data_IF_224996484420
#
_entry.id   IF_224996484420
#
_cell.length_a   1.000
_cell.length_b   1.000
_cell.length_c   1.000
_cell.angle_alpha   90.00
_cell.angle_beta   90.00
_cell.angle_gamma   90.00
#
_symmetry.space_group_name_H-M   'P 1'
#
loop_
_entity.id
_entity.type
_entity.pdbx_description
1 polymer ?
#
# COMPACT_ATOMS: atom_id res chain seq x y z
N UNK A 1 2.98 -1.79 -3.44
CA UNK A 1 2.39 -0.42 -3.45
C UNK A 1 3.10 0.00 -2.08
N UNK A 2 3.81 1.87 -2.87
CA UNK A 2 5.09 2.32 -1.99
C UNK A 2 5.12 2.35 -0.71
N UNK A 3 5.48 1.64 0.11
CA UNK A 3 5.69 2.11 1.34
C UNK A 3 6.53 3.41 2.18
N UNK A 4 6.62 3.70 1.13
CA UNK A 4 7.30 5.54 1.51
C UNK A 4 6.28 6.43 2.14
N UNK A 5 5.20 6.41 1.74
CA UNK A 5 3.84 7.55 2.42
C UNK A 5 3.46 6.93 3.62
N UNK A 6 3.74 5.54 4.18
CA UNK A 6 3.30 4.96 5.59
C UNK A 6 3.97 5.61 6.90
N UNK A 7 5.16 5.88 6.73
CA UNK A 7 5.66 6.18 7.82
C UNK A 7 6.62 7.84 7.99
N UNK A 8 6.72 8.64 6.92
CA UNK A 8 6.16 9.94 7.12
C UNK A 8 5.65 10.51 8.31
N UNK A 9 4.42 9.54 8.18
CA UNK A 9 3.50 9.44 9.33
C UNK A 9 3.45 9.03 10.70
N UNK A 10 4.05 7.67 10.48
CA UNK A 10 4.62 7.29 11.70
C UNK A 10 5.63 6.96 12.36
N UNK A 11 6.95 7.55 11.77
CA UNK A 11 8.10 7.54 12.69
C UNK A 11 8.31 9.10 12.91
N UNK A 12 8.19 10.00 11.53
CA UNK A 12 8.72 10.92 12.11
C UNK A 12 8.17 12.09 12.38
N UNK A 13 6.17 12.05 12.51
CA UNK A 13 5.31 13.08 13.78
C UNK A 13 5.09 12.43 14.83
N UNK A 14 5.87 11.32 15.38
CA UNK A 14 5.72 11.38 16.50
C UNK A 14 7.09 11.57 17.40
N UNK A 15 8.16 11.63 16.40
CA UNK A 15 9.45 12.08 16.82
C UNK A 15 9.34 13.77 17.27
N UNK A 16 8.73 14.61 16.83
CA UNK A 16 9.22 15.99 16.82
C UNK A 16 7.65 16.40 17.73
N UNK A 17 6.28 15.80 17.63
CA UNK A 17 4.81 16.11 18.83
C UNK A 17 5.87 15.72 19.91
N UNK A 18 6.39 14.51 20.17
CA UNK A 18 6.76 13.66 21.55
C UNK A 18 7.58 14.16 22.34
N UNK A 19 8.59 15.30 21.78
CA UNK A 19 9.55 15.89 22.70
C UNK A 19 8.60 17.04 23.80
N UNK A 20 7.57 17.30 23.25
CA UNK A 20 6.62 18.67 23.40
C UNK A 20 5.79 17.17 25.23
N UNK A 21 5.62 16.29 24.62
CA UNK A 21 4.46 15.68 25.54
C UNK A 21 4.49 14.83 26.91
N UNK A 22 5.60 13.92 26.71
CA UNK A 22 5.65 12.84 27.15
C UNK A 22 7.49 12.65 27.72
N UNK A 23 7.46 13.37 29.14
CA UNK A 23 7.74 12.75 30.38
C UNK A 23 6.62 11.92 31.06
N UNK A 24 6.98 10.51 31.40
CA UNK A 24 6.29 9.46 32.17
C UNK A 24 6.42 8.12 31.34
N UNK A 25 7.14 7.19 32.14
CA UNK A 25 6.77 5.79 32.95
C UNK A 25 6.80 4.80 31.42
N UNK A 26 7.57 4.00 31.58
CA UNK A 26 7.95 2.65 31.40
C UNK A 26 7.56 1.64 32.04
N UNK A 27 7.21 0.23 31.54
CA UNK A 27 7.59 -0.83 31.25
C UNK A 27 6.63 -2.04 31.48
N UNK A 28 6.66 -3.16 29.79
CA UNK A 28 6.98 -4.24 30.14
C UNK A 28 5.77 -5.35 30.66
N UNK A 29 5.46 -6.17 30.02
CA UNK A 29 6.18 -7.88 29.36
C UNK A 29 5.07 -8.70 29.02
N UNK A 30 5.56 -9.03 27.41
CA UNK A 30 5.07 -10.22 26.92
C UNK A 30 3.78 -11.29 26.93
N UNK A 31 3.12 -11.88 25.67
CA UNK A 31 2.62 -12.96 25.80
C UNK A 31 1.95 -13.24 24.12
N UNK A 32 2.89 -14.40 23.57
CA UNK A 32 1.84 -15.24 22.31
C UNK A 32 0.75 -14.63 21.51
N UNK A 33 1.01 -14.76 20.39
CA UNK A 33 0.08 -13.82 18.85
C UNK A 33 -0.80 -14.68 18.29
N UNK A 34 -2.29 -14.67 19.11
CA UNK A 34 -3.53 -15.94 18.03
C UNK A 34 -3.63 -14.38 16.98
N UNK A 35 -3.92 -15.39 15.74
CA UNK A 35 -4.58 -14.57 14.39
C UNK A 35 -6.03 -14.54 14.89
N UNK A 36 -6.25 -12.94 14.90
CA UNK A 36 -7.69 -12.55 14.94
C UNK A 36 -8.01 -11.80 14.56
N UNK A 37 -7.58 -11.58 12.79
CA UNK A 37 -8.22 -10.86 12.10
C UNK A 37 -9.75 -11.43 11.06
N UNK A 38 -9.51 -12.99 11.49
CA UNK A 38 -11.06 -13.60 11.42
C UNK A 38 -12.33 -13.70 12.98
N UNK A 39 -11.64 -13.68 14.10
CA UNK A 39 -12.71 -13.18 15.29
C UNK A 39 -13.26 -12.30 15.42
N UNK A 40 -12.49 -10.86 15.37
CA UNK A 40 -12.73 -9.89 15.26
C UNK A 40 -14.38 -9.61 14.29
N UNK A 41 -13.98 -9.89 13.03
CA UNK A 41 -15.49 -9.61 12.38
C UNK A 41 -16.39 -10.52 13.06
N UNK A 42 -16.52 -11.52 12.86
CA UNK A 42 -17.69 -12.08 13.70
C UNK A 42 -17.90 -11.46 15.55
N UNK A 43 -16.88 -11.21 16.03
CA UNK A 43 -17.36 -10.79 17.42
C UNK A 43 -18.28 -9.19 17.10
N UNK A 44 -17.69 -8.50 16.40
CA UNK A 44 -18.54 -7.14 15.95
C UNK A 44 -19.83 -7.23 15.72
N UNK A 45 -20.20 -8.21 14.40
CA UNK A 45 -21.33 -8.20 14.05
C UNK A 45 -22.27 -9.15 14.90
N UNK A 46 -21.88 -10.37 15.48
CA UNK A 46 -22.21 -10.75 16.57
C UNK A 46 -23.07 -10.30 17.25
N UNK A 47 -22.38 -9.27 18.00
CA UNK A 47 -22.46 -8.24 18.95
C UNK A 47 -23.73 -7.23 18.73
N UNK A 48 -23.67 -6.79 17.41
CA UNK A 48 -24.57 -5.73 17.19
C UNK A 48 -25.72 -6.80 16.82
N UNK A 49 -25.94 -7.13 16.27
CA UNK A 49 -26.92 -8.53 15.56
C UNK A 49 -27.87 -8.55 16.90
N UNK A 50 -26.68 -9.55 18.14
CA UNK A 50 -27.52 -9.43 19.03
C UNK A 50 -27.93 -8.71 19.80
N UNK A 51 -27.66 -7.63 19.65
CA UNK A 51 -27.68 -6.30 20.72
C UNK A 51 -29.04 -5.73 20.41
N UNK A 52 -29.36 -5.94 18.80
CA UNK A 52 -30.47 -5.40 18.12
C UNK A 52 -31.63 -6.75 18.69
N UNK A 53 -31.52 -7.68 18.36
CA UNK A 53 -32.19 -8.53 19.15
C UNK A 53 -32.68 -8.69 20.53
N UNK A 54 -31.67 -8.16 21.43
CA UNK A 54 -32.17 -8.47 23.06
C UNK A 54 -32.71 -7.03 23.08
N UNK A 55 -33.02 -5.79 22.35
CA UNK A 55 -33.50 -4.38 22.63
C UNK A 55 -35.18 -5.28 22.20
N UNK A 56 -35.17 -5.61 21.19
CA UNK A 56 -36.34 -6.19 20.26
C UNK A 56 -37.05 -7.41 21.42
N UNK A 57 -36.14 -8.06 21.66
CA UNK A 57 -36.78 -9.10 23.19
C UNK A 57 -37.40 -8.46 24.25
N UNK A 58 -37.05 -6.97 24.92
CA UNK A 58 -37.03 -6.22 26.24
C UNK A 58 -38.39 -5.21 25.42
N UNK A 59 -38.63 -5.29 24.36
CA UNK A 59 -40.05 -4.52 23.63
C UNK A 59 -40.86 -5.35 23.53
N UNK A 60 -41.10 -7.07 24.29
CA UNK A 60 -42.16 -7.95 23.58
C UNK A 60 -42.04 -7.94 22.14
N UNK A 61 -41.24 -7.78 21.15
CA UNK A 61 -41.68 -7.54 19.70
C UNK A 61 -41.42 -9.18 18.94
N UNK A 62 -40.32 -9.49 19.71
CA UNK A 62 -40.33 -10.69 19.58
C UNK A 62 -39.98 -11.69 20.96
N UNK A 63 -40.26 -13.16 20.43
CA UNK A 63 -40.20 -14.51 21.85
C UNK A 63 -38.45 -14.53 21.70
N UNK A 64 -38.20 -14.96 22.72
CA UNK A 64 -36.98 -15.45 22.97
C UNK A 64 -36.76 -16.82 21.68
N UNK A 65 -37.66 -17.69 21.74
CA UNK A 65 -37.10 -18.51 20.48
C UNK A 65 -36.98 -18.14 18.91
N UNK A 66 -37.89 -17.20 18.62
CA UNK A 66 -37.80 -16.35 17.47
C UNK A 66 -36.37 -15.77 17.13
N UNK A 67 -36.15 -14.86 17.99
CA UNK A 67 -34.78 -14.73 17.96
C UNK A 67 -33.60 -15.41 17.88
N UNK A 68 -33.51 -16.19 18.29
CA UNK A 68 -32.57 -17.41 18.26
C UNK A 68 -32.27 -17.64 17.05
N UNK A 69 -33.65 -18.40 16.37
CA UNK A 69 -33.72 -18.79 15.24
C UNK A 69 -33.35 -17.56 14.04
N UNK A 70 -33.89 -16.60 14.35
CA UNK A 70 -33.22 -15.22 13.25
C UNK A 70 -31.81 -15.66 13.77
N UNK A 71 -31.04 -15.23 14.79
CA UNK A 71 -29.63 -15.10 14.82
C UNK A 71 -28.68 -16.47 13.81
N UNK A 72 -28.93 -17.55 14.39
CA UNK A 72 -28.76 -18.50 13.50
C UNK A 72 -28.84 -18.15 11.90
N UNK A 73 -30.06 -18.12 11.69
CA UNK A 73 -30.45 -17.96 10.12
C UNK A 73 -29.15 -16.84 9.29
N UNK A 74 -29.12 -15.76 10.70
CA UNK A 74 -28.07 -14.82 9.85
C UNK A 74 -26.72 -15.31 9.92
N UNK A 75 -26.43 -16.15 11.35
CA UNK A 75 -25.20 -16.62 10.83
C UNK A 75 -24.78 -17.41 9.62
N UNK A 76 -26.03 -18.26 9.28
CA UNK A 76 -25.56 -19.23 8.20
C UNK A 76 -25.51 -18.52 7.24
N UNK A 77 -27.00 -17.46 6.88
CA UNK A 77 -27.09 -16.59 5.73
C UNK A 77 -25.71 -15.43 5.15
N UNK A 78 -25.15 -15.40 6.48
CA UNK A 78 -24.02 -14.07 5.68
C UNK A 78 -23.21 -15.33 5.35
N UNK A 79 -22.92 -16.26 5.80
CA UNK A 79 -21.45 -16.93 4.76
C UNK A 79 -22.11 -17.31 3.55
N UNK A 80 -23.50 -18.02 3.27
CA UNK A 80 -23.61 -17.32 2.24
C UNK A 80 -23.64 -16.79 1.38
N UNK A 81 -24.65 -15.37 1.71
CA UNK A 81 -24.46 -14.53 1.29
C UNK A 81 -23.09 -13.12 0.65
N UNK A 82 -22.13 -13.73 1.20
CA UNK A 82 -20.72 -13.26 1.03
C UNK A 82 -20.09 -13.93 -0.17
N UNK A 83 -20.38 -15.49 0.18
CA UNK A 83 -19.53 -16.71 -1.08
C UNK A 83 -20.54 -16.21 -2.18
N UNK A 84 -21.57 -15.77 -2.65
CA UNK A 84 -22.31 -15.45 -3.57
C UNK A 84 -22.23 -14.40 -4.41
N UNK A 85 -22.17 -13.47 -3.58
CA UNK A 85 -22.48 -11.71 -3.89
C UNK A 85 -20.74 -11.48 -4.84
N UNK A 86 -19.89 -11.94 -3.55
CA UNK A 86 -18.31 -11.73 -3.96
C UNK A 86 -18.10 -12.66 -5.27
N UNK A 87 -18.67 -13.73 -5.69
CA UNK A 87 -18.66 -14.32 -6.66
C UNK A 87 -19.23 -13.88 -8.17
N UNK A 88 -20.19 -13.64 -7.80
CA UNK A 88 -21.24 -12.80 -8.97
C UNK A 88 -20.58 -11.28 -9.87
N UNK A 89 -20.47 -10.54 -8.60
CA UNK A 89 -19.55 -9.43 -9.06
C UNK A 89 -18.03 -9.42 -9.27
N UNK A 90 -17.00 -10.33 -8.20
CA UNK A 90 -16.03 -11.26 -8.99
C UNK A 90 -16.42 -11.30 -10.29
N UNK A 91 -17.37 -12.18 -10.71
CA UNK A 91 -17.11 -12.68 -12.23
C UNK A 91 -17.37 -11.32 -13.04
N UNK A 92 -18.06 -10.72 -13.34
CA UNK A 92 -18.65 -9.53 -14.06
C UNK A 92 -17.50 -8.80 -14.05
N UNK A 93 -16.54 -8.62 -13.24
CA UNK A 93 -15.82 -7.77 -12.89
C UNK A 93 -14.61 -8.81 -13.56
N UNK A 94 -14.33 -9.68 -13.78
CA UNK A 94 -13.64 -10.90 -14.11
C UNK A 94 -13.66 -11.10 -15.71
N UNK A 95 -14.80 -11.31 -16.31
CA UNK A 95 -15.43 -11.46 -17.39
C UNK A 95 -14.94 -10.00 -18.41
N UNK A 96 -15.15 -8.88 -17.64
CA UNK A 96 -14.78 -7.17 -18.14
C UNK A 96 -13.47 -7.48 -18.45
N UNK A 97 -12.13 -7.80 -17.67
CA UNK A 97 -10.69 -7.95 -17.37
C UNK A 97 -10.19 -8.78 -18.18
N UNK A 98 -11.25 -9.95 -18.70
CA UNK A 98 -10.65 -11.02 -19.63
C UNK A 98 -10.88 -10.75 -20.99
N UNK A 99 -11.95 -9.95 -21.52
CA UNK A 99 -12.19 -9.21 -22.44
C UNK A 99 -11.12 -8.61 -22.69
N UNK A 100 -10.55 -7.61 -21.51
CA UNK A 100 -9.49 -6.21 -21.99
C UNK A 100 -8.10 -7.45 -22.30
N UNK A 101 -8.13 -8.49 -21.65
CA UNK A 101 -6.60 -9.04 -21.06
C UNK A 101 -6.56 -10.40 -23.07
N UNK A 102 -7.88 -10.04 -23.16
CA UNK A 102 -7.64 -11.44 -24.52
C UNK A 102 -7.38 -10.47 -25.84
N UNK A 103 -6.83 -9.91 -25.68
CA UNK A 103 -6.70 -8.97 -27.12
C UNK A 103 -5.21 -8.64 -27.27
N UNK A 104 -4.32 -8.54 -26.58
CA UNK A 104 -2.93 -8.80 -26.44
C UNK A 104 -2.23 -9.63 -26.58
N UNK A 105 -0.77 -9.97 -27.27
CA UNK A 105 0.17 -10.88 -26.99
C UNK A 105 0.11 -10.71 -25.43
N UNK A 106 0.54 -12.16 -25.26
CA UNK A 106 0.50 -11.92 -23.75
C UNK A 106 1.94 -12.77 -23.55
N UNK A 107 2.45 -12.31 -21.96
CA UNK A 107 4.36 -12.82 -21.99
C UNK A 107 4.11 -14.10 -20.96
N UNK A 108 4.35 -15.15 -20.86
CA UNK A 108 4.23 -16.46 -20.03
C UNK A 108 5.22 -16.88 -19.62
N UNK A 109 5.20 -16.91 -18.24
CA UNK A 109 6.11 -16.94 -17.35
C UNK A 109 7.14 -18.42 -17.78
N UNK A 110 8.49 -18.38 -17.66
CA UNK A 110 8.93 -19.94 -18.20
C UNK A 110 8.95 -21.22 -17.26
N UNK A 111 7.47 -22.16 -17.50
CA UNK A 111 7.62 -23.15 -16.70
C UNK A 111 5.80 -22.58 -16.01
N UNK A 112 5.40 -21.49 -16.41
CA UNK A 112 3.69 -21.63 -15.51
C UNK A 112 3.15 -21.79 -17.15
N UNK A 113 1.61 -21.74 -16.19
CA UNK A 113 0.52 -21.01 -17.42
C UNK A 113 0.23 -19.32 -17.11
N UNK A 114 0.64 -19.04 -16.43
CA UNK A 114 0.34 -17.35 -15.91
C UNK A 114 0.97 -16.49 -17.02
N UNK A 115 0.26 -15.69 -17.83
CA UNK A 115 0.89 -14.86 -18.88
C UNK A 115 0.23 -13.77 -18.25
N UNK A 116 1.30 -12.66 -18.17
CA UNK A 116 1.83 -11.54 -17.80
C UNK A 116 1.13 -10.61 -18.92
N UNK A 117 0.69 -9.51 -18.81
CA UNK A 117 0.66 -8.33 -19.99
C UNK A 117 1.98 -7.78 -20.96
N UNK A 118 1.81 -7.81 -21.93
CA UNK A 118 3.13 -7.15 -22.77
C UNK A 118 3.63 -6.36 -22.46
N UNK A 119 3.07 -5.31 -21.27
CA UNK A 119 3.63 -4.44 -20.58
C UNK A 119 4.79 -4.56 -19.74
N UNK A 120 3.99 -5.31 -18.91
CA UNK A 120 5.00 -6.54 -17.70
C UNK A 120 6.27 -6.92 -18.26
N UNK A 121 6.45 -7.40 -19.86
CA UNK A 121 7.34 -8.54 -20.13
C UNK A 121 8.92 -7.35 -19.83
N UNK A 122 9.08 -6.25 -19.90
CA UNK A 122 10.21 -5.76 -19.54
C UNK A 122 10.88 -5.84 -18.03
N UNK A 123 9.43 -5.67 -17.23
CA UNK A 123 10.11 -6.00 -15.70
C UNK A 123 10.60 -7.89 -15.79
N UNK A 124 9.84 -8.58 -16.39
CA UNK A 124 10.07 -10.21 -16.35
C UNK A 124 11.69 -10.58 -17.05
N UNK A 125 12.30 -9.30 -18.05
CA UNK A 125 13.24 -9.66 -18.67
C UNK A 125 14.65 -9.01 -17.33
N UNK A 126 13.94 -7.90 -17.22
CA UNK A 126 14.70 -7.15 -16.39
C UNK A 126 14.77 -7.68 -14.96
N UNK A 127 14.28 -8.58 -13.90
CA UNK A 127 13.76 -9.44 -13.36
C UNK A 127 15.00 -10.35 -13.45
N UNK A 128 14.68 -11.23 -14.37
CA UNK A 128 15.85 -12.70 -14.90
C UNK A 128 17.54 -12.25 -15.05
N UNK A 129 17.44 -10.93 -15.29
CA UNK A 129 18.86 -10.34 -15.89
C UNK A 129 19.74 -9.52 -14.66
N UNK A 130 18.90 -8.96 -13.69
CA UNK A 130 19.28 -8.24 -12.50
C UNK A 130 18.94 -8.34 -11.24
N UNK A 131 18.14 -9.52 -11.01
CA UNK A 131 17.09 -9.62 -9.77
C UNK A 131 17.15 -11.17 -9.92
N UNK A 132 18.08 -12.32 -10.42
CA UNK A 132 17.65 -13.46 -11.24
C UNK A 132 17.29 -14.44 -9.47
N UNK A 133 17.45 -13.68 -8.52
CA UNK A 133 16.75 -14.45 -7.19
C UNK A 133 15.48 -14.00 -7.08
N UNK A 134 14.85 -13.20 -6.76
CA UNK A 134 13.70 -12.76 -7.11
C UNK A 134 12.83 -12.85 -8.10
N UNK A 135 13.21 -13.38 -9.42
CA UNK A 135 12.87 -13.78 -10.39
C UNK A 135 12.29 -15.22 -10.15
N UNK A 136 13.25 -16.15 -9.54
CA UNK A 136 13.28 -17.62 -8.87
C UNK A 136 11.91 -17.76 -8.29
N UNK A 137 11.75 -16.65 -7.07
CA UNK A 137 11.38 -16.13 -6.25
C UNK A 137 9.60 -16.25 -6.66
N UNK A 138 9.31 -15.47 -7.04
CA UNK A 138 8.25 -14.89 -7.98
C UNK A 138 7.87 -16.15 -8.73
N UNK A 139 8.56 -16.58 -9.71
CA UNK A 139 8.14 -17.91 -10.37
C UNK A 139 7.45 -19.67 -9.52
N UNK A 140 8.40 -19.51 -8.10
CA UNK A 140 7.62 -20.30 -7.16
C UNK A 140 6.83 -20.40 -7.07
N UNK A 141 6.32 -19.19 -6.39
CA UNK A 141 4.97 -18.99 -5.63
C UNK A 141 3.94 -18.83 -6.41
N UNK A 142 4.21 -18.51 -8.36
CA UNK A 142 3.40 -18.34 -9.14
C UNK A 142 2.79 -20.17 -9.14
N UNK A 143 3.55 -21.00 -9.56
CA UNK A 143 3.66 -22.17 -9.63
C UNK A 143 3.04 -22.51 -8.68
N UNK A 144 3.01 -22.41 -7.23
CA UNK A 144 2.39 -22.69 -6.03
C UNK A 144 0.96 -22.41 -5.65
N UNK A 145 0.64 -20.93 -6.49
CA UNK A 145 -0.92 -20.29 -6.46
C UNK A 145 -1.55 -21.04 -7.90
N UNK A 146 -0.64 -21.44 -9.00
CA UNK A 146 -1.73 -22.20 -9.70
C UNK A 146 -1.89 -23.50 -9.06
N UNK A 147 -1.14 -24.22 -8.64
CA UNK A 147 -1.75 -25.79 -7.97
C UNK A 147 -2.37 -25.43 -7.39
N UNK A 148 -2.94 -24.71 -6.34
CA UNK A 148 -3.76 -24.00 -5.31
C UNK A 148 -5.00 -23.79 -5.71
N UNK A 149 -5.33 -23.61 -7.15
CA UNK A 149 -6.55 -23.29 -8.02
C UNK A 149 -6.62 -20.83 -7.95
N UNK A 150 -5.50 -20.66 -7.63
CA UNK A 150 -5.95 -19.61 -7.36
C UNK A 150 -6.38 -18.72 -8.52
N UNK A 151 -7.19 -18.03 -8.50
CA UNK A 151 -7.81 -16.83 -9.58
C UNK A 151 -6.57 -16.10 -10.44
N UNK A 152 -6.58 -15.90 -11.41
CA UNK A 152 -5.58 -14.55 -12.34
C UNK A 152 -5.26 -13.40 -11.35
N UNK A 153 -6.38 -13.08 -10.53
CA UNK A 153 -6.04 -11.77 -9.65
C UNK A 153 -5.24 -11.86 -9.00
N UNK A 154 -5.72 -13.00 -7.99
CA UNK A 154 -4.83 -13.48 -6.93
C UNK A 154 -3.18 -13.27 -7.28
N UNK A 155 -3.03 -14.26 -8.49
CA UNK A 155 -1.66 -14.05 -8.58
C UNK A 155 -0.97 -13.41 -9.19
N UNK A 156 -1.40 -12.07 -9.82
CA UNK A 156 -1.27 -10.86 -10.71
C UNK A 156 -0.72 -10.31 -9.50
N UNK A 157 -1.82 -10.16 -8.26
CA UNK A 157 -1.18 -9.37 -6.92
C UNK A 157 -0.40 -9.59 -6.45
N UNK A 158 0.11 -10.71 -6.41
CA UNK A 158 1.42 -11.53 -5.72
C UNK A 158 2.56 -10.65 -6.45
N UNK A 159 2.30 -11.20 -7.69
CA UNK A 159 3.48 -10.35 -8.83
C UNK A 159 3.56 -9.01 -8.63
N UNK A 160 2.63 -8.24 -8.71
CA UNK A 160 2.80 -6.75 -8.43
C UNK A 160 3.47 -6.13 -6.81
N UNK A 161 2.78 -7.08 -5.52
CA UNK A 161 3.35 -6.40 -4.91
C UNK A 161 4.45 -7.23 -4.30
N UNK A 162 5.02 -7.77 -5.49
CA UNK A 162 6.64 -8.53 -4.84
C UNK A 162 7.46 -7.81 -5.91
N UNK A 163 6.79 -7.05 -6.77
CA UNK A 163 8.44 -6.12 -7.41
C UNK A 163 7.92 -4.73 -6.86
N UNK A 164 6.71 -4.58 -6.34
CA UNK A 164 6.63 -3.17 -5.78
C UNK A 164 7.45 -3.49 -3.75
N UNK A 165 7.74 -3.93 -3.56
CA UNK A 165 8.72 -4.59 -3.04
C UNK A 165 9.97 -4.62 -2.94
N UNK A 166 10.46 -4.82 -4.28
CA UNK A 166 11.62 -4.96 -4.84
C UNK A 166 12.28 -3.71 -4.62
N UNK A 167 11.00 -2.84 -5.51
CA UNK A 167 11.57 -1.03 -5.91
C UNK A 167 12.30 -0.65 -3.98
N UNK A 168 10.90 -1.08 -3.09
CA UNK A 168 11.13 -0.53 -1.79
C UNK A 168 12.36 -1.22 -1.22
N UNK A 169 13.04 -2.28 -1.36
CA UNK A 169 14.20 -2.96 -1.28
C UNK A 169 15.50 -2.08 -1.75
N UNK A 170 15.37 -1.33 -3.07
CA UNK A 170 16.66 -1.38 -4.06
C UNK A 170 16.50 -0.03 -4.10
N UNK A 171 15.73 1.21 -3.70
CA UNK A 171 15.66 2.34 -3.85
C UNK A 171 16.98 2.35 -2.72
N UNK A 172 17.33 2.36 -1.58
CA UNK A 172 18.40 2.68 -1.25
C UNK A 172 19.74 2.63 -1.42
N UNK A 173 20.08 1.58 -2.48
CA UNK A 173 21.07 1.47 -3.05
C UNK A 173 21.28 2.32 -4.76
N UNK A 174 20.10 2.55 -5.02
CA UNK A 174 19.91 3.12 -6.43
C UNK A 174 20.32 4.58 -6.11
N UNK A 175 21.21 5.02 -7.24
CA UNK A 175 22.00 6.34 -7.35
C UNK A 175 20.84 7.81 -7.20
N UNK A 176 21.21 8.75 -6.83
CA UNK A 176 20.63 9.95 -5.94
C UNK A 176 19.46 10.22 -7.58
N UNK A 177 20.01 10.40 -8.75
CA UNK A 177 19.10 11.03 -10.04
C UNK A 177 18.10 10.35 -10.06
N UNK A 178 18.32 8.74 -10.16
CA UNK A 178 17.62 7.28 -10.14
C UNK A 178 16.38 7.91 -8.97
N UNK A 179 16.57 7.60 -7.32
CA UNK A 179 15.80 7.48 -6.38
C UNK A 179 15.42 9.64 -6.62
N UNK A 180 15.65 10.18 -6.92
CA UNK A 180 14.57 11.96 -7.45
C UNK A 180 13.77 11.29 -8.59
N UNK A 181 14.13 11.33 -9.67
CA UNK A 181 13.41 10.30 -10.69
C UNK A 181 11.94 9.73 -10.39
N UNK A 182 12.09 8.49 -9.11
CA UNK A 182 11.11 8.26 -9.25
C UNK A 182 10.25 8.34 -7.94
N UNK A 183 10.55 9.39 -7.12
CA UNK A 183 9.47 10.38 -6.65
C UNK A 183 9.04 11.42 -7.22
N UNK A 184 9.75 11.95 -8.31
CA UNK A 184 8.69 13.21 -9.17
C UNK A 184 7.75 12.21 -10.17
N UNK A 185 7.80 10.77 -10.64
CA UNK A 185 6.56 10.12 -11.22
C UNK A 185 5.56 9.66 -10.05
N UNK A 186 6.31 9.59 -9.05
CA UNK A 186 5.21 9.28 -7.41
C UNK A 186 4.51 10.38 -7.69
N UNK A 187 4.69 11.75 -7.28
CA UNK A 187 4.32 12.56 -7.08
C UNK A 187 3.41 13.38 -8.17
N UNK A 188 4.04 12.97 -9.60
CA UNK A 188 3.07 12.89 -10.58
C UNK A 188 1.49 12.19 -10.50
N UNK A 189 1.81 10.82 -10.07
CA UNK A 189 0.81 10.01 -10.02
C UNK A 189 -0.39 10.68 -8.98
N UNK A 190 0.40 11.05 -7.95
CA UNK A 190 -0.83 11.53 -6.61
C UNK A 190 -1.16 12.45 -6.94
N UNK A 191 -0.45 13.64 -7.79
CA UNK A 191 -1.60 14.96 -8.17
C UNK A 191 -2.38 14.47 -9.11
N UNK A 192 -2.02 13.73 -10.28
CA UNK A 192 -3.02 13.01 -11.15
C UNK A 192 -4.29 12.73 -10.21
N UNK A 193 -3.96 11.69 -9.20
CA UNK A 193 -5.10 11.04 -8.39
C UNK A 193 -6.09 12.26 -7.67
N UNK A 194 -5.33 13.47 -7.58
CA UNK A 194 -5.97 14.41 -6.48
C UNK A 194 -6.23 14.84 -7.01
N UNK A 195 -6.07 15.18 -8.37
CA UNK A 195 -7.30 16.36 -9.41
C UNK A 195 -8.31 15.89 -9.65
N UNK A 196 -8.22 14.06 -9.82
CA UNK A 196 -9.16 13.10 -10.16
C UNK A 196 -10.44 13.06 -8.37
N UNK A 197 -9.94 12.42 -7.90
CA UNK A 197 -10.88 12.14 -6.69
C UNK A 197 -9.72 11.81 -5.51
N UNK A 198 -9.60 12.69 -4.40
CA UNK A 198 -8.83 13.11 -3.61
C UNK A 198 -8.73 11.58 -2.56
N UNK A 199 -9.88 10.49 -2.33
CA UNK A 199 -9.89 9.23 -1.98
C UNK A 199 -9.15 8.52 -2.52
N UNK A 200 -8.75 8.53 -3.57
CA UNK A 200 -7.92 7.67 -5.19
C UNK A 200 -6.14 8.08 -4.92
N UNK A 201 -6.44 9.19 -4.40
CA UNK A 201 -4.85 9.97 -4.19
C UNK A 201 -4.72 9.07 -2.49
N UNK A 202 -5.64 9.27 -1.47
CA UNK A 202 -5.29 8.67 -0.39
C UNK A 202 -5.12 7.59 -0.38
N UNK A 203 -6.05 6.57 -1.01
CA UNK A 203 -5.75 5.46 -1.22
C UNK A 203 -4.66 4.95 -1.76
N UNK A 204 -3.85 5.63 -2.77
CA UNK A 204 -2.70 5.18 -3.64
C UNK A 204 -1.61 5.07 -2.68
N UNK A 205 -1.63 6.29 -1.83
CA UNK A 205 -0.29 6.61 -0.57
C UNK A 205 -0.67 5.64 0.74
N UNK A 206 -1.77 5.27 1.20
CA UNK A 206 -1.92 5.00 2.10
C UNK A 206 -3.26 3.71 2.13
N UNK A 207 -2.84 2.28 1.46
CA UNK A 207 -3.72 1.41 0.83
C UNK A 207 -4.49 0.74 2.18
N UNK A 208 -3.94 0.99 3.50
CA UNK A 208 -4.24 0.45 5.00
C UNK A 208 -5.56 1.21 5.20
N UNK A 209 -6.55 2.12 4.41
CA UNK A 209 -7.38 2.73 4.39
C UNK A 209 -8.64 2.14 3.99
N UNK A 210 -8.79 1.30 3.04
CA UNK A 210 -9.70 0.13 2.82
C UNK A 210 -9.81 -0.32 1.33
N UNK A 211 -8.85 -0.17 0.72
CA UNK A 211 -8.38 -0.48 -0.50
C UNK A 211 -8.62 -2.04 -0.64
N UNK A 212 -10.10 -2.79 -0.76
CA UNK A 212 -9.81 -3.88 -1.80
C UNK A 212 -9.11 -3.91 -2.76
N UNK A 213 -7.89 -5.38 -3.15
CA UNK A 213 -7.11 -5.58 -4.12
C UNK A 213 -7.59 -4.64 -5.62
N UNK A 214 -9.45 -4.92 -6.00
CA UNK A 214 -10.36 -4.54 -6.72
C UNK A 214 -9.98 -2.36 -6.97
N UNK A 215 -10.04 -2.62 -5.49
CA UNK A 215 -9.22 -0.29 -6.13
C UNK A 215 -7.87 -0.48 -6.13
N UNK A 216 -7.32 -1.08 -5.51
CA UNK A 216 -5.58 -1.15 -6.20
C UNK A 216 -5.42 -1.08 -8.14
N UNK A 217 -6.21 -2.04 -8.29
CA UNK A 217 -6.35 -2.33 -9.75
C UNK A 217 -6.48 -1.25 -10.45
N UNK A 218 -8.06 -0.57 -9.91
CA UNK A 218 -8.66 0.09 -10.23
C UNK A 218 -7.73 1.88 -10.51
N UNK A 219 -7.31 1.90 -9.64
CA UNK A 219 -6.12 3.10 -9.63
C UNK A 219 -5.04 3.08 -10.37
N UNK A 220 -4.46 1.94 -10.63
CA UNK A 220 -3.54 1.24 -11.24
C UNK A 220 -4.00 1.88 -12.62
N UNK A 221 -4.98 1.28 -13.19
CA UNK A 221 -5.61 1.46 -14.44
C UNK A 221 -6.36 2.89 -14.91
N UNK A 222 -6.33 3.73 -13.85
CA UNK A 222 -7.21 4.89 -13.89
C UNK A 222 -5.98 6.13 -14.69
N UNK A 223 -4.45 5.59 -14.54
CA UNK A 223 -3.28 6.27 -15.19
C UNK A 223 -3.65 6.35 -16.70
N UNK A 224 -3.16 7.70 -16.99
CA UNK A 224 -3.35 7.96 -18.93
C UNK A 224 -1.52 6.59 -19.03
N UNK A 225 -1.86 6.10 -20.33
CA UNK A 225 -0.86 5.70 -20.72
C UNK A 225 0.76 5.55 -20.81
N UNK A 226 0.57 7.39 -20.64
CA UNK A 226 1.99 7.73 -21.08
C UNK A 226 2.86 7.60 -19.73
N UNK A 227 1.79 8.31 -18.57
CA UNK A 227 2.27 8.39 -16.79
C UNK A 227 2.59 6.51 -16.68
N UNK A 228 1.69 5.67 -16.83
CA UNK A 228 2.35 3.61 -16.82
C UNK A 228 3.85 3.48 -17.22
N UNK A 229 3.90 3.95 -18.41
CA UNK A 229 5.23 3.73 -19.52
C UNK A 229 5.98 4.47 -18.36
N UNK A 230 6.07 6.40 -18.19
CA UNK A 230 7.00 6.84 -17.34
C UNK A 230 7.19 5.98 -15.87
N UNK A 231 6.32 5.73 -15.23
CA UNK A 231 6.63 5.13 -14.28
C UNK A 231 7.31 3.39 -14.38
N UNK A 232 6.94 2.95 -15.16
CA UNK A 232 7.36 1.71 -15.52
C UNK A 232 8.82 2.08 -15.48
N UNK A 233 9.54 2.60 -16.26
CA UNK A 233 10.82 3.02 -17.35
C UNK A 233 11.55 3.18 -15.84
N UNK A 234 10.62 3.88 -15.04
CA UNK A 234 11.25 4.92 -14.40
C UNK A 234 12.12 4.18 -12.95
N UNK A 235 11.35 2.92 -12.47
CA UNK A 235 11.21 1.89 -11.67
C UNK A 235 12.29 0.81 -11.86
N UNK A 236 12.20 0.78 -13.32
CA UNK A 236 13.49 0.03 -14.20
C UNK A 236 14.57 0.26 -14.09
N UNK A 237 14.96 1.64 -14.65
CA UNK A 237 16.25 2.10 -14.55
C UNK A 237 16.72 2.40 -12.70
N UNK A 238 15.76 2.73 -12.20
CA UNK A 238 16.23 2.55 -10.84
C UNK A 238 16.53 1.58 -10.26
N UNK A 239 16.16 0.19 -10.66
CA UNK A 239 16.38 -1.18 -10.19
C UNK A 239 17.53 -1.16 -10.50
N UNK A 240 18.12 -1.24 -11.94
CA UNK A 240 18.97 -1.83 -12.87
C UNK A 240 20.06 -1.01 -11.91
N UNK A 241 20.31 -0.06 -12.42
CA UNK A 241 21.41 1.31 -11.39
C UNK A 241 21.46 0.83 -9.81
N UNK A 242 20.53 0.56 -9.07
CA UNK A 242 20.98 -0.01 -7.56
C UNK A 242 21.88 -1.40 -7.90
N UNK A 243 21.81 -2.10 -9.14
CA UNK A 243 22.87 -3.51 -9.11
C UNK A 243 24.40 -2.58 -9.60
N UNK A 244 24.57 -1.70 -9.62
CA UNK A 244 25.67 -1.20 -9.98
C UNK A 244 27.02 -1.41 -9.17
N UNK A 245 28.26 -1.13 -9.23
CA UNK A 245 29.37 -0.90 -8.49
C UNK A 245 29.42 0.31 -7.90
N UNK A 246 28.88 1.32 -7.71
CA UNK A 246 28.48 2.80 -6.96
C UNK A 246 27.55 2.71 -6.70
N UNK A 247 27.27 1.46 -5.86
CA UNK A 247 26.28 1.68 -4.76
C UNK A 247 26.42 2.74 -3.37
N UNK A 248 25.28 4.18 -3.21
CA UNK A 248 25.36 4.57 -2.11
C UNK A 248 25.79 3.64 -0.90
N UNK A 249 26.49 4.24 -0.56
CA UNK A 249 27.43 3.65 0.89
C UNK A 249 26.60 4.59 2.31
N UNK A 250 25.37 4.58 2.51
CA UNK A 250 24.62 5.25 3.78
C UNK A 250 25.62 5.05 5.20
N UNK A 251 26.67 6.47 5.25
CA UNK A 251 27.18 6.36 6.40
C UNK A 251 25.99 7.14 7.76
N UNK A 252 27.01 6.75 8.99
CA UNK A 252 26.50 7.18 10.31
C UNK A 252 26.04 9.29 9.82
N UNK A 253 27.23 9.64 9.10
CA UNK A 253 26.85 11.08 9.02
C UNK A 253 25.74 11.57 7.96
N UNK A 254 25.67 10.39 6.88
CA UNK A 254 24.76 10.38 6.11
C UNK A 254 23.34 10.62 6.81
N UNK A 255 23.18 10.09 7.86
CA UNK A 255 22.03 9.50 8.32
C UNK A 255 21.73 10.68 9.14
N UNK A 256 22.21 11.55 10.22
CA UNK A 256 22.29 12.66 10.60
C UNK A 256 21.74 13.68 9.71
N UNK A 257 22.74 14.07 8.42
CA UNK A 257 22.66 14.87 7.69
C UNK A 257 21.01 15.02 7.06
N UNK A 258 20.72 13.70 6.81
CA UNK A 258 19.09 12.98 6.25
C UNK A 258 18.06 13.83 7.35
N UNK A 259 18.58 13.31 8.68
CA UNK A 259 17.32 13.61 9.81
C UNK A 259 17.32 15.20 10.18
N UNK A 260 18.45 16.26 9.84
CA UNK A 260 18.06 17.51 9.57
C UNK A 260 17.76 17.93 9.05
N UNK A 261 17.32 17.33 7.58
CA UNK A 261 16.91 17.52 6.01
C UNK A 261 15.59 17.59 6.62
N UNK A 262 15.01 16.38 7.33
CA UNK A 262 13.86 16.27 7.56
C UNK A 262 13.43 16.48 8.13
N UNK A 263 13.78 17.18 9.39
CA UNK A 263 13.43 18.04 10.96
C UNK A 263 12.90 19.10 9.96
N UNK A 264 14.31 20.32 9.26
CA UNK A 264 13.50 21.09 8.49
C UNK A 264 12.36 21.13 7.61
N UNK A 265 11.98 20.17 6.73
CA UNK A 265 11.14 20.04 6.30
C UNK A 265 9.83 19.82 7.18
N UNK A 266 10.01 19.35 8.19
CA UNK A 266 8.44 19.24 9.01
C UNK A 266 8.41 20.45 10.15
N UNK A 267 9.01 20.83 10.43
CA UNK A 267 9.17 22.19 10.71
C UNK A 267 8.18 23.68 9.56
N UNK A 268 8.74 23.41 8.83
CA UNK A 268 8.02 24.46 7.18
C UNK A 268 6.46 23.61 7.46
N UNK A 269 6.16 22.39 7.76
CA UNK A 269 4.97 21.61 7.65
C UNK A 269 4.22 22.11 8.89
N UNK A 270 4.64 22.21 9.78
CA UNK A 270 4.22 22.22 11.18
C UNK A 270 3.41 24.02 10.96
N UNK A 271 4.91 24.86 10.87
CA UNK A 271 4.21 26.26 10.15
C UNK A 271 3.36 26.52 9.51
N UNK A 272 3.11 25.93 8.35
CA UNK A 272 2.00 26.17 7.27
C UNK A 272 0.86 24.64 7.41
N UNK A 273 0.98 24.06 8.43
CA UNK A 273 -0.34 23.10 8.31
C UNK A 273 -1.28 22.97 9.94
N UNK A 274 0.29 23.27 10.72
CA UNK A 274 -0.37 23.16 12.16
C UNK A 274 -1.17 21.73 12.78
N UNK A 275 -2.32 22.49 13.48
CA UNK A 275 -2.89 21.04 13.94
C UNK A 275 -3.23 20.29 12.92
N UNK A 276 -3.26 20.64 11.53
CA UNK A 276 -4.02 19.58 10.36
C UNK A 276 -2.66 18.71 10.41
N UNK A 277 -1.79 18.45 10.51
CA UNK A 277 -0.59 17.40 10.35
C UNK A 277 -1.17 16.45 11.33
N UNK A 278 -2.18 16.03 12.39
CA UNK A 278 -2.79 15.11 13.07
C UNK A 278 -3.22 14.24 12.03
N UNK A 279 -3.74 15.12 10.74
CA UNK A 279 -4.28 14.13 9.87
C UNK A 279 -3.47 13.04 9.02
N UNK A 280 -2.17 13.63 9.09
CA UNK A 280 -1.20 12.65 8.89
C UNK A 280 -1.06 11.83 9.96
N UNK A 281 -1.35 11.49 11.28
CA UNK A 281 -0.66 10.65 12.23
C UNK A 281 -1.34 9.68 11.86
N UNK A 282 -2.27 9.00 11.48
CA UNK A 282 -3.04 7.54 11.06
C UNK A 282 -3.81 7.83 9.74
N UNK A 283 -3.49 6.62 9.11
CA UNK A 283 -4.97 6.12 8.15
C UNK A 283 -6.16 6.40 8.46
N UNK A 284 -6.57 6.72 9.59
CA UNK A 284 -8.09 6.65 9.97
C UNK A 284 -8.43 8.48 10.06
N UNK A 285 -6.62 9.26 10.29
CA UNK A 285 -7.20 10.39 10.55
C UNK A 285 -7.68 11.08 9.57
N UNK A 286 -6.66 10.55 8.42
CA UNK A 286 -6.36 10.75 6.76
C UNK A 286 -7.34 10.99 6.52
N UNK A 287 -8.27 9.60 6.33
CA UNK A 287 -9.71 10.15 5.85
C UNK A 287 -10.94 10.95 6.36
N UNK A 288 -10.34 11.50 7.62
CA UNK A 288 -11.85 12.69 8.05
C UNK A 288 -11.49 13.67 7.52
N UNK A 289 -10.52 13.81 6.71
CA UNK A 289 -10.38 15.36 5.48
C UNK A 289 -9.48 14.56 4.47
N UNK A 290 -9.86 13.57 3.22
CA UNK A 290 -9.02 12.87 2.26
C UNK A 290 -8.35 14.29 1.13
N UNK A 291 -8.63 15.24 0.92
CA UNK A 291 -8.63 16.14 0.13
C UNK A 291 -6.68 16.77 0.89
N UNK A 292 -7.44 17.24 1.89
CA UNK A 292 -6.10 17.78 3.02
C UNK A 292 -5.02 16.88 3.10
N UNK A 293 -5.63 16.06 3.35
CA UNK A 293 -4.65 14.99 3.64
C UNK A 293 -3.24 14.26 1.96
N UNK A 294 -4.46 14.51 1.41
CA UNK A 294 -3.54 13.93 -0.25
C UNK A 294 -2.46 15.21 -0.31
N UNK A 295 -3.71 16.53 0.05
CA UNK A 295 -2.36 17.96 -0.80
C UNK A 295 -1.46 17.78 0.20
N UNK A 296 -1.60 17.85 1.84
CA UNK A 296 -0.20 17.60 2.50
C UNK A 296 1.13 16.60 1.87
N UNK A 297 0.70 15.42 1.66
CA UNK A 297 1.30 14.41 1.45
C UNK A 297 2.08 14.91 0.12
N UNK A 298 1.33 15.58 -0.84
CA UNK A 298 1.81 15.99 -2.22
C UNK A 298 2.90 16.99 -1.88
N UNK A 299 3.06 18.40 -1.00
CA UNK A 299 3.67 19.50 -0.83
C UNK A 299 4.80 18.81 -0.25
N UNK A 300 4.87 18.02 1.07
CA UNK A 300 5.54 17.69 1.76
C UNK A 300 6.86 16.79 0.71
N UNK A 301 6.06 15.79 -0.30
CA UNK A 301 6.65 15.06 -0.92
C UNK A 301 7.48 16.16 -2.13
N UNK A 302 6.77 17.47 -2.64
CA UNK A 302 7.69 18.49 -3.30
C UNK A 302 8.63 19.22 -2.56
N UNK A 303 8.48 19.43 -1.24
CA UNK A 303 9.11 20.05 -0.56
C UNK A 303 10.80 18.98 -0.47
N UNK A 304 10.58 17.72 -0.45
CA UNK A 304 11.91 16.92 -0.27
C UNK A 304 12.44 16.99 -1.72
N UNK A 305 11.81 17.08 -3.00
CA UNK A 305 12.35 16.94 -4.23
C UNK A 305 12.78 17.88 -4.55
N UNK A 306 12.53 19.44 -3.91
CA UNK A 306 12.73 20.64 -3.99
C UNK A 306 14.70 21.11 -2.91
N UNK A 307 14.98 19.99 -2.63
CA UNK A 307 16.35 20.13 -2.17
C UNK A 307 16.76 19.89 -3.22
N UNK A 308 18.26 19.94 -3.20
CA UNK A 308 19.82 19.36 -3.69
C UNK A 308 19.88 17.93 -4.06
N UNK A 309 19.40 17.65 -5.20
CA UNK A 309 19.89 15.95 -5.46
C UNK A 309 20.10 14.97 -4.51
N UNK A 310 21.51 15.30 -3.98
CA UNK A 310 22.09 14.82 -3.01
C UNK A 310 21.12 14.09 -1.42
N UNK A 311 20.62 15.63 -1.79
CA UNK A 311 20.63 16.09 0.01
C UNK A 311 19.12 15.13 0.03
N UNK A 312 17.93 15.41 -1.19
CA UNK A 312 16.72 14.76 -1.20
C UNK A 312 16.57 13.05 -1.42
N UNK A 313 18.22 12.84 -2.34
CA UNK A 313 17.84 11.23 -2.32
C UNK A 313 18.33 10.66 -1.07
N UNK A 314 19.55 11.36 -0.13
CA UNK A 314 19.54 10.83 1.09
C UNK A 314 18.61 10.30 2.23
N UNK A 315 17.64 11.68 2.29
CA UNK A 315 16.12 11.87 2.69
C UNK A 315 15.55 10.68 2.32
N UNK A 316 15.39 10.51 1.39
CA UNK A 316 14.56 9.27 0.90
C UNK A 316 14.66 8.15 1.13
N UNK A 317 16.64 8.10 1.30
CA UNK A 317 16.90 6.50 1.30
C UNK A 317 16.92 6.35 3.48
N UNK A 318 17.05 7.58 3.93
CA UNK A 318 17.17 7.57 5.39
C UNK A 318 15.71 6.98 5.39
N UNK A 319 14.93 7.67 5.19
CA UNK A 319 13.18 7.28 5.34
C UNK A 319 12.77 5.78 5.01
N UNK A 320 13.45 5.26 3.95
CA UNK A 320 13.51 3.77 3.58
C UNK A 320 13.98 2.67 4.37
N UNK A 321 14.90 3.52 4.96
CA UNK A 321 15.96 1.84 6.20
C UNK A 321 14.96 2.19 7.31
N UNK A 322 14.46 3.28 7.75
CA UNK A 322 13.70 3.54 8.42
C UNK A 322 12.19 2.49 8.46
N UNK A 323 11.87 2.16 7.30
CA UNK A 323 10.81 1.08 7.12
C UNK A 323 11.08 -0.34 7.49
N UNK A 324 12.43 -0.54 7.13
CA UNK A 324 13.11 -1.80 7.17
C UNK A 324 13.28 -2.55 7.94
N UNK A 325 13.72 -1.37 9.74
CA UNK A 325 13.91 -2.45 11.07
C UNK A 325 12.39 -1.85 11.71
#
# INVERSE_FOLDING_TARGET
MPLFNIILINVLLPAIFLDNIFSLGKKNRKGKKMDWNHVVFSGVFGGIVGGLLWSMQKKGWLSKTASIAIFIIFMIGGNLFSAKILQDNGRRVIDGIDSMIAKEDKFVIEGTNFALKNDDKTVLIMLKENAPKVYEEIKQQIITLEKEGKSYFEIYSYFINRYSALIDERIVFAPDENVIAHAKVLIKQMEFLHKKDAGLCLNFVMPEVEGEIAEIIKIAGSFPKALQIERLNTDIAMIIASYGDKQPQVSSEDSELASQDIETIMEVMVHQYGEDLTLLMSPQHAKANKEKSCEMLIEMNKKFIGLPTERAARSYRQIMRELQM
#
